data_IF_127584871942
#
_entry.id   IF_127584871942
#
_cell.length_a   1.000
_cell.length_b   1.000
_cell.length_c   1.000
_cell.angle_alpha   90.00
_cell.angle_beta   90.00
_cell.angle_gamma   90.00
#
_symmetry.space_group_name_H-M   'P 1'
#
loop_
_entity.id
_entity.type
_entity.pdbx_description
1 polymer ?
#
# COMPACT_ATOMS: atom_id res chain seq x y z
N UNK A 1 -40.64 -17.86 25.51
CA UNK A 1 -40.15 -16.13 25.10
C UNK A 1 -38.46 -16.72 25.18
N UNK A 2 -38.37 -17.01 23.51
CA UNK A 2 -37.26 -16.82 23.38
C UNK A 2 -36.44 -15.69 22.14
N UNK A 3 -35.52 -15.09 23.50
CA UNK A 3 -34.83 -13.39 22.79
C UNK A 3 -33.89 -13.99 21.52
N UNK A 4 -34.30 -13.79 20.21
CA UNK A 4 -33.27 -13.94 19.19
C UNK A 4 -32.49 -12.61 19.33
N UNK A 5 -31.45 -12.56 20.12
CA UNK A 5 -29.73 -11.48 19.58
C UNK A 5 -30.06 -11.73 18.47
N UNK A 6 -30.60 -10.55 17.54
CA UNK A 6 -30.50 -10.07 16.54
C UNK A 6 -28.59 -9.14 16.70
N UNK A 7 -27.81 -10.03 16.19
CA UNK A 7 -26.51 -9.35 15.91
C UNK A 7 -26.22 -8.79 15.08
N UNK A 8 -25.83 -7.06 15.34
CA UNK A 8 -25.43 -6.53 14.25
C UNK A 8 -24.16 -6.96 13.10
N UNK A 9 -24.43 -6.58 11.98
CA UNK A 9 -23.45 -6.95 11.06
C UNK A 9 -22.62 -5.77 10.87
N UNK A 10 -20.97 -6.28 10.95
CA UNK A 10 -19.96 -5.06 11.41
C UNK A 10 -19.15 -5.12 10.14
N UNK A 11 -19.51 -5.91 8.74
CA UNK A 11 -18.60 -6.29 7.43
C UNK A 11 -18.85 -4.57 6.70
N UNK A 12 -17.75 -3.96 6.42
CA UNK A 12 -17.69 -3.02 4.98
C UNK A 12 -17.89 -3.74 4.18
N UNK A 13 -18.64 -3.42 2.79
CA UNK A 13 -18.61 -4.33 1.64
C UNK A 13 -17.53 -3.60 1.24
N UNK A 14 -16.47 -4.32 0.64
CA UNK A 14 -15.48 -3.76 -0.28
C UNK A 14 -15.92 -4.67 -1.72
N UNK A 15 -14.99 -3.63 -3.05
CA UNK A 15 -14.43 -4.36 -4.38
C UNK A 15 -13.96 -5.99 -4.23
N UNK A 16 -14.92 -6.53 -4.93
CA UNK A 16 -13.87 -8.07 -5.29
C UNK A 16 -12.47 -7.70 -5.63
N UNK A 17 -12.08 -6.40 -6.36
CA UNK A 17 -10.99 -5.98 -6.84
C UNK A 17 -9.79 -5.05 -6.13
N UNK A 18 -10.64 -4.34 -5.01
CA UNK A 18 -10.12 -3.63 -4.10
C UNK A 18 -8.87 -3.75 -4.09
N UNK A 19 -7.75 -3.02 -4.20
CA UNK A 19 -6.02 -2.87 -3.47
C UNK A 19 -5.73 -2.19 -2.86
N UNK A 20 -5.03 -3.05 -1.74
CA UNK A 20 -4.51 -2.00 -0.94
C UNK A 20 -3.50 -0.99 -1.18
N UNK A 21 -3.27 -1.06 -2.68
CA UNK A 21 -2.02 0.18 -2.79
C UNK A 21 -2.23 1.27 -3.50
N UNK A 22 -1.95 1.88 -3.37
CA UNK A 22 -1.83 3.63 -3.78
C UNK A 22 -0.67 3.74 -4.26
N UNK A 23 -1.20 5.05 -5.40
CA UNK A 23 0.44 5.35 -6.70
C UNK A 23 0.57 6.36 -6.24
N UNK A 24 1.19 7.47 -6.44
CA UNK A 24 1.56 8.75 -6.10
C UNK A 24 2.09 8.78 -7.73
N UNK A 25 0.88 9.95 -8.01
CA UNK A 25 0.61 10.20 -9.65
C UNK A 25 2.78 10.33 -9.91
N UNK A 26 2.95 10.04 -11.52
CA UNK A 26 4.63 10.32 -11.92
C UNK A 26 4.76 12.01 -12.18
N UNK A 27 4.00 12.74 -12.67
CA UNK A 27 3.97 14.25 -12.42
C UNK A 27 4.59 14.56 -11.11
N UNK A 28 4.07 14.35 -10.10
CA UNK A 28 4.42 14.88 -8.75
C UNK A 28 5.50 14.26 -8.51
N UNK A 29 5.86 12.69 -8.42
CA UNK A 29 7.38 12.22 -8.56
C UNK A 29 7.96 13.00 -9.42
N UNK A 30 8.36 13.14 -10.71
CA UNK A 30 9.21 13.97 -11.20
C UNK A 30 9.35 15.60 -11.03
N UNK A 31 8.12 16.24 -10.50
CA UNK A 31 8.29 17.47 -10.02
C UNK A 31 8.89 17.70 -8.48
N UNK A 32 8.99 16.92 -7.73
CA UNK A 32 9.90 16.70 -6.38
C UNK A 32 11.37 16.91 -6.78
N UNK A 33 11.70 15.78 -7.89
CA UNK A 33 13.20 14.85 -8.39
C UNK A 33 13.22 13.75 -7.82
N UNK A 34 14.63 13.73 -7.78
CA UNK A 34 15.03 12.37 -7.26
C UNK A 34 15.46 12.54 -5.59
N UNK A 35 14.79 11.04 -5.27
CA UNK A 35 15.18 10.23 -4.24
C UNK A 35 15.68 9.25 -3.78
N UNK A 36 16.70 9.64 -3.12
CA UNK A 36 17.46 8.22 -2.68
C UNK A 36 17.02 6.72 -2.11
N UNK A 37 15.81 6.87 -1.45
CA UNK A 37 15.05 5.28 -0.72
C UNK A 37 13.60 5.86 -0.37
N UNK A 38 12.94 4.40 -0.92
CA UNK A 38 11.49 4.53 -1.10
C UNK A 38 11.61 2.87 -0.07
N UNK A 39 11.03 2.91 1.36
CA UNK A 39 10.85 2.04 2.09
C UNK A 39 9.92 1.09 1.34
N UNK A 40 8.77 1.40 1.09
CA UNK A 40 7.64 1.07 1.17
C UNK A 40 7.22 0.79 -0.28
N UNK A 41 7.70 0.46 -1.38
CA UNK A 41 7.31 0.38 -2.75
C UNK A 41 6.48 -0.75 -2.96
N UNK A 42 5.65 -0.95 -3.53
CA UNK A 42 4.87 -2.25 -3.92
C UNK A 42 5.88 -3.53 -4.77
N UNK A 43 5.47 -4.58 -4.87
CA UNK A 43 6.26 -5.60 -5.13
C UNK A 43 6.57 -5.61 -6.97
N UNK A 44 5.07 -4.95 -7.55
CA UNK A 44 5.60 -4.62 -8.69
C UNK A 44 5.21 -3.18 -9.28
N UNK A 45 6.09 -2.15 -8.99
CA UNK A 45 6.31 -0.72 -9.38
C UNK A 45 5.58 -0.31 -10.45
N UNK A 46 4.36 0.45 -11.24
CA UNK A 46 4.67 1.28 -12.47
C UNK A 46 5.51 2.25 -12.71
N UNK A 47 6.13 2.72 -12.51
CA UNK A 47 7.29 3.77 -12.04
C UNK A 47 8.58 3.72 -11.07
N UNK A 48 9.24 3.62 -11.35
CA UNK A 48 10.50 3.89 -9.91
C UNK A 48 10.39 4.77 -9.57
N UNK A 49 10.24 5.35 -8.22
CA UNK A 49 10.01 6.50 -7.14
C UNK A 49 11.43 6.74 -6.41
N UNK A 50 11.86 6.10 -6.26
CA UNK A 50 13.41 6.28 -5.57
C UNK A 50 14.72 5.79 -6.02
N UNK A 51 15.47 5.64 -6.09
CA UNK A 51 17.33 5.06 -6.82
C UNK A 51 16.91 3.70 -5.90
N UNK A 52 16.63 3.70 -4.61
CA UNK A 52 16.79 2.36 -3.70
C UNK A 52 14.91 2.01 -3.69
N UNK A 53 14.51 0.79 -3.85
CA UNK A 53 13.28 0.59 -3.63
C UNK A 53 12.96 -0.73 -2.55
N UNK A 54 12.50 -0.70 -1.54
CA UNK A 54 11.89 -1.84 -0.77
C UNK A 54 10.39 -1.71 -0.93
N UNK A 55 10.20 -3.40 -0.42
CA UNK A 55 9.14 -4.08 -0.66
C UNK A 55 9.09 -4.76 0.74
N UNK A 56 7.76 -5.27 0.72
CA UNK A 56 6.97 -6.07 1.72
C UNK A 56 8.09 -7.47 1.54
N UNK A 57 8.67 -7.72 1.01
CA UNK A 57 9.62 -8.96 0.95
C UNK A 57 11.18 -8.56 1.44
N UNK A 58 11.21 -7.22 1.88
CA UNK A 58 12.72 -6.80 1.99
C UNK A 58 12.40 -6.91 3.53
N UNK A 59 13.83 -6.83 4.29
CA UNK A 59 14.00 -6.80 5.88
C UNK A 59 14.56 -5.57 6.17
N UNK A 60 14.00 -4.46 6.11
CA UNK A 60 14.19 -3.13 6.08
C UNK A 60 15.31 -2.66 7.28
N UNK A 61 15.08 -3.85 8.51
CA UNK A 61 16.13 -3.74 9.78
C UNK A 61 17.27 -3.89 9.47
N UNK A 62 17.77 -4.84 8.14
CA UNK A 62 19.32 -5.29 7.84
C UNK A 62 19.48 -4.76 7.08
N UNK A 63 19.41 -3.27 6.75
CA UNK A 63 19.50 -2.51 5.55
C UNK A 63 20.49 -1.48 6.31
N UNK A 64 21.40 -0.93 5.62
CA UNK A 64 22.96 0.16 5.99
C UNK A 64 21.59 1.35 7.01
#
# INVERSE_FOLDING_TARGET
MEYIQKEMNTSFERSAAATDEWYAPKEIIDSLGKFDLDPCAPINPLWQTAKIMYNKSDDGLTKE
#
